data_IF_638094225406
#
_entry.id   IF_638094225406
#
_cell.length_a   1.000
_cell.length_b   1.000
_cell.length_c   1.000
_cell.angle_alpha   90.00
_cell.angle_beta   90.00
_cell.angle_gamma   90.00
#
_symmetry.space_group_name_H-M   'P 1'
#
loop_
_entity.id
_entity.type
_entity.pdbx_description
1 polymer ?
#
# COMPACT_ATOMS: atom_id res chain seq x y z
N UNK A 1 -43.32 47.32 7.88
CA UNK A 1 -43.17 46.02 7.88
C UNK A 1 -41.51 45.78 7.16
N UNK A 2 -40.42 45.00 7.85
CA UNK A 2 -39.78 44.34 7.58
C UNK A 2 -39.03 43.48 7.76
N UNK A 3 -39.44 41.95 7.35
CA UNK A 3 -38.87 40.98 7.99
C UNK A 3 -37.77 40.77 8.17
N UNK A 4 -36.91 40.23 8.77
CA UNK A 4 -35.40 39.84 8.78
C UNK A 4 -35.22 38.74 8.88
N UNK A 5 -35.03 37.56 7.59
CA UNK A 5 -34.95 36.50 7.48
C UNK A 5 -33.41 36.03 8.71
N UNK A 6 -33.25 35.53 9.50
CA UNK A 6 -32.13 34.71 10.54
C UNK A 6 -31.71 33.71 9.89
N UNK A 7 -30.50 33.68 9.02
CA UNK A 7 -30.09 32.37 9.06
C UNK A 7 -29.90 31.58 10.14
N UNK A 8 -30.67 30.59 10.15
CA UNK A 8 -30.14 29.61 10.96
C UNK A 8 -28.42 28.64 10.93
N UNK A 9 -27.95 28.63 11.77
CA UNK A 9 -26.59 27.79 11.73
C UNK A 9 -26.99 26.40 10.98
N UNK A 10 -26.39 25.33 10.43
CA UNK A 10 -26.60 24.12 10.16
C UNK A 10 -25.99 23.58 11.44
N UNK A 11 -26.99 22.38 11.53
CA UNK A 11 -27.43 21.50 12.64
C UNK A 11 -25.55 20.59 13.07
N UNK A 12 -25.00 20.69 14.48
CA UNK A 12 -23.86 20.14 14.70
C UNK A 12 -23.69 18.53 14.64
N UNK A 13 -22.65 18.86 14.02
CA UNK A 13 -22.61 17.29 14.10
C UNK A 13 -22.69 16.07 15.22
N UNK A 14 -23.21 15.38 15.65
CA UNK A 14 -23.22 14.55 16.63
C UNK A 14 -21.37 13.97 17.13
N UNK A 15 -20.89 14.46 18.04
CA UNK A 15 -19.26 14.38 18.69
C UNK A 15 -19.29 12.80 18.77
N UNK A 16 -18.09 12.61 19.03
CA UNK A 16 -18.20 11.44 18.88
C UNK A 16 -18.34 10.29 20.26
N UNK A 17 -19.12 9.04 20.36
CA UNK A 17 -19.89 8.72 21.42
C UNK A 17 -18.97 8.32 22.52
N UNK A 18 -19.19 8.28 23.94
CA UNK A 18 -18.05 7.98 25.01
C UNK A 18 -17.35 6.73 24.52
N UNK A 19 -18.01 5.62 24.28
CA UNK A 19 -16.81 4.41 23.79
C UNK A 19 -16.12 4.36 23.13
N UNK A 20 -16.60 4.93 22.08
CA UNK A 20 -15.38 5.33 21.01
C UNK A 20 -14.23 6.40 21.74
N UNK A 21 -14.18 7.25 22.36
CA UNK A 21 -13.55 8.23 23.26
C UNK A 21 -13.09 7.12 24.11
N UNK A 22 -13.29 6.21 24.69
CA UNK A 22 -12.48 5.44 25.66
C UNK A 22 -11.53 4.57 25.19
N UNK A 23 -12.07 4.10 23.89
CA UNK A 23 -11.33 2.74 22.88
C UNK A 23 -10.05 3.93 22.63
N UNK A 24 -10.03 5.76 22.11
CA UNK A 24 -9.27 5.98 21.51
C UNK A 24 -7.80 5.94 22.60
N UNK A 25 -8.28 6.25 23.92
CA UNK A 25 -7.20 6.26 25.48
C UNK A 25 -6.60 4.83 25.42
N UNK A 26 -7.48 3.85 25.53
CA UNK A 26 -7.08 2.57 24.96
C UNK A 26 -5.68 2.38 24.22
N UNK A 27 -5.70 2.59 23.33
CA UNK A 27 -5.51 2.52 22.28
C UNK A 27 -3.93 3.55 22.16
N UNK A 28 -4.29 4.80 22.76
CA UNK A 28 -3.36 5.57 23.01
C UNK A 28 -2.04 5.30 23.90
N UNK A 29 -3.12 4.41 25.60
CA UNK A 29 -2.09 3.78 25.89
C UNK A 29 -0.81 2.35 26.06
N UNK A 30 -1.46 1.96 24.60
CA UNK A 30 -0.62 1.10 23.92
C UNK A 30 0.18 1.46 22.81
N UNK A 31 0.13 2.64 22.64
CA UNK A 31 0.29 3.18 20.85
C UNK A 31 1.94 2.76 21.01
N UNK A 32 2.42 2.00 21.12
CA UNK A 32 3.54 1.15 20.47
C UNK A 32 3.86 -0.61 20.64
N UNK A 33 3.02 -0.97 21.24
CA UNK A 33 2.19 -2.04 21.38
C UNK A 33 1.59 -2.54 19.97
N UNK A 34 2.27 -3.01 18.82
CA UNK A 34 1.88 -3.39 17.50
C UNK A 34 0.47 -4.19 17.54
N UNK A 35 0.87 -5.22 18.46
CA UNK A 35 0.12 -6.22 18.37
C UNK A 35 -1.16 -6.09 19.44
N UNK A 36 -1.45 -5.32 20.56
CA UNK A 36 -2.53 -5.06 20.83
C UNK A 36 -3.35 -3.59 20.17
N UNK A 37 -2.64 -2.99 19.20
CA UNK A 37 -3.35 -2.22 18.26
C UNK A 37 -3.93 -2.92 17.43
N UNK A 38 -2.91 -4.00 16.53
CA UNK A 38 -4.26 -4.74 15.68
C UNK A 38 -4.99 -5.53 15.74
N UNK A 39 -5.19 -5.79 16.90
CA UNK A 39 -6.62 -6.47 17.71
C UNK A 39 -7.27 -5.39 18.17
N UNK A 40 -7.37 -4.36 18.23
CA UNK A 40 -8.22 -3.06 19.20
C UNK A 40 -9.25 -2.60 17.83
N UNK A 41 -10.38 -2.55 18.86
CA UNK A 41 -11.62 -2.58 17.93
C UNK A 41 -11.81 -1.00 17.13
N UNK A 42 -10.64 0.09 16.83
CA UNK A 42 -10.41 0.87 16.65
C UNK A 42 -9.97 0.36 14.66
N UNK A 43 -9.01 0.00 14.95
CA UNK A 43 -8.71 -0.84 13.64
C UNK A 43 -9.94 -1.10 12.73
N UNK A 44 -11.29 -1.00 13.27
CA UNK A 44 -12.07 -1.70 11.83
C UNK A 44 -13.62 0.10 11.52
N UNK A 45 -12.74 0.56 12.24
CA UNK A 45 -13.47 2.00 12.23
C UNK A 45 -12.91 3.10 12.03
N UNK A 46 -11.68 3.05 11.94
CA UNK A 46 -10.90 4.58 10.96
C UNK A 46 -11.20 3.80 9.77
N UNK A 47 -12.07 4.40 9.10
CA UNK A 47 -12.60 5.09 7.24
C UNK A 47 -11.53 4.12 6.19
N UNK A 48 -11.22 2.76 6.15
CA UNK A 48 -11.47 2.54 4.96
C UNK A 48 -12.22 1.02 4.83
N UNK A 49 -13.25 0.71 3.72
CA UNK A 49 -13.70 -0.82 2.90
C UNK A 49 -12.31 -1.39 2.86
N UNK A 50 -12.07 -2.79 3.22
CA UNK A 50 -11.49 -3.56 3.03
C UNK A 50 -9.82 -3.40 2.81
N UNK A 51 -9.92 -4.80 3.80
CA UNK A 51 -8.42 -5.71 3.47
C UNK A 51 -6.98 -4.83 3.74
N UNK A 52 -6.76 -4.42 4.69
CA UNK A 52 -5.49 -4.31 5.31
C UNK A 52 -5.14 -5.55 6.04
N UNK A 53 -4.14 -6.38 5.75
CA UNK A 53 -3.45 -7.40 6.56
C UNK A 53 -3.60 -7.21 7.91
N UNK A 54 -3.79 -8.02 8.92
CA UNK A 54 -3.27 -7.59 10.43
C UNK A 54 -2.61 -6.86 10.73
N UNK A 55 -0.94 -7.46 10.39
CA UNK A 55 0.11 -6.92 10.67
C UNK A 55 0.65 -5.30 10.49
N UNK A 56 0.08 -4.96 9.10
CA UNK A 56 -0.75 -3.25 8.56
C UNK A 56 -1.91 -2.89 9.76
N UNK A 57 -2.85 -3.07 10.07
CA UNK A 57 -4.02 -2.77 10.75
C UNK A 57 -3.16 -1.86 12.23
N UNK A 58 -2.34 -2.64 12.89
CA UNK A 58 -1.88 -1.95 14.27
C UNK A 58 -0.76 -0.83 13.68
N UNK A 59 -0.12 -0.66 12.99
CA UNK A 59 0.66 0.43 12.38
C UNK A 59 -0.21 1.21 11.85
N UNK A 60 -1.26 1.38 11.12
CA UNK A 60 -1.81 2.11 10.49
C UNK A 60 -2.98 3.11 11.60
N UNK A 61 -3.51 2.26 12.65
CA UNK A 61 -4.16 2.92 13.32
C UNK A 61 -2.98 3.49 14.13
N UNK A 62 -1.69 2.88 14.86
CA UNK A 62 -0.77 3.92 15.36
C UNK A 62 -0.55 5.31 14.72
N UNK A 63 -0.41 5.21 13.20
CA UNK A 63 0.00 6.16 12.71
C UNK A 63 -1.00 7.33 12.26
N UNK A 64 -2.24 6.76 12.45
CA UNK A 64 -3.81 7.70 12.57
C UNK A 64 -3.39 8.29 14.21
N UNK A 65 -3.35 7.53 14.63
CA UNK A 65 -3.59 8.22 16.69
C UNK A 65 -2.77 9.32 16.54
N UNK A 66 -0.97 9.29 16.13
CA UNK A 66 0.06 10.13 15.69
C UNK A 66 -0.16 11.09 15.10
N UNK A 67 -1.21 10.94 13.70
CA UNK A 67 -1.35 12.33 12.99
C UNK A 67 -2.01 12.81 13.87
N UNK A 68 -3.28 12.34 14.73
CA UNK A 68 -4.29 13.18 15.40
C UNK A 68 -3.49 13.89 16.40
N UNK A 69 -2.82 13.34 17.22
CA UNK A 69 -2.33 14.74 18.11
C UNK A 69 -1.41 15.48 17.55
N UNK A 70 -0.52 15.16 16.10
CA UNK A 70 0.31 16.16 15.85
C UNK A 70 -0.98 16.92 15.39
N UNK A 71 -2.16 16.76 14.94
CA UNK A 71 -3.14 17.86 14.28
C UNK A 71 -3.20 19.02 15.53
N UNK A 72 -3.07 18.10 16.49
CA UNK A 72 -3.72 19.38 17.87
C UNK A 72 -2.37 20.71 18.43
N UNK A 73 -0.99 20.43 17.20
CA UNK A 73 0.00 20.89 17.37
C UNK A 73 -0.36 22.45 16.92
N UNK A 74 -0.45 23.72 17.96
CA UNK A 74 -0.77 24.78 17.67
C UNK A 74 0.15 25.61 17.01
N UNK A 75 1.39 25.18 16.44
CA UNK A 75 2.55 25.55 15.59
C UNK A 75 3.58 26.03 16.54
N UNK A 76 4.60 26.67 15.91
CA UNK A 76 6.07 26.81 16.82
C UNK A 76 5.94 28.65 17.28
N UNK A 77 4.98 29.42 16.52
CA UNK A 77 4.47 30.75 17.13
C UNK A 77 3.51 30.81 19.07
N UNK A 78 3.40 29.82 19.38
CA UNK A 78 2.52 29.57 20.50
C UNK A 78 3.38 29.36 21.64
N UNK A 79 2.95 30.30 23.24
CA UNK A 79 4.10 29.77 24.18
C UNK A 79 3.77 28.47 24.69
N UNK A 80 4.61 27.79 24.92
CA UNK A 80 4.78 26.27 25.00
C UNK A 80 3.90 25.62 26.59
N UNK A 81 3.40 26.96 27.33
CA UNK A 81 2.31 26.65 28.25
C UNK A 81 1.07 27.44 28.03
N UNK A 82 0.93 27.89 27.10
CA UNK A 82 -0.37 28.13 26.44
C UNK A 82 -1.55 27.11 26.40
N UNK A 83 -2.58 27.74 26.99
CA UNK A 83 -3.77 26.83 26.89
C UNK A 83 -4.23 25.64 26.10
N UNK A 84 -4.00 25.95 24.63
CA UNK A 84 -3.92 24.91 23.32
C UNK A 84 -2.68 24.09 22.94
N UNK A 85 -1.51 24.53 23.23
CA UNK A 85 -0.19 23.72 23.45
C UNK A 85 0.18 23.22 24.51
N UNK A 86 -0.28 23.76 25.92
CA UNK A 86 -0.25 22.38 26.92
C UNK A 86 -0.62 21.49 26.57
N UNK A 87 -1.83 21.19 25.76
CA UNK A 87 -2.59 20.02 25.88
C UNK A 87 -1.97 19.25 24.97
N UNK A 88 -1.78 19.79 23.88
CA UNK A 88 -0.89 19.12 22.68
C UNK A 88 0.50 18.17 23.62
N UNK A 89 1.06 19.25 24.22
CA UNK A 89 2.67 19.29 24.66
C UNK A 89 2.28 18.45 25.82
N UNK A 90 1.33 18.18 26.95
CA UNK A 90 0.93 16.80 27.49
C UNK A 90 0.78 15.58 26.81
N UNK A 91 -0.09 15.32 25.70
CA UNK A 91 -0.22 14.45 24.75
C UNK A 91 1.15 14.06 24.76
N UNK A 92 2.04 15.11 23.98
CA UNK A 92 3.24 14.28 23.42
C UNK A 92 4.64 13.59 24.39
N UNK A 93 4.81 14.40 25.41
CA UNK A 93 4.99 14.06 26.49
C UNK A 93 4.29 12.64 27.31
N UNK A 94 2.95 12.56 27.08
CA UNK A 94 2.65 11.31 27.68
C UNK A 94 2.77 10.00 27.14
N UNK A 95 2.44 10.30 25.74
CA UNK A 95 2.46 8.90 24.81
C UNK A 95 3.65 8.72 23.84
N UNK A 96 3.92 9.63 23.47
CA UNK A 96 5.10 10.02 22.25
C UNK A 96 6.50 9.64 22.85
N UNK A 97 6.58 10.66 23.79
CA UNK A 97 8.03 10.73 24.70
C UNK A 97 7.96 9.83 25.70
N UNK A 98 6.80 9.08 26.11
CA UNK A 98 6.35 7.78 26.95
C UNK A 98 6.31 8.22 28.60
N UNK A 99 6.74 9.34 29.00
CA UNK A 99 6.84 9.77 30.28
C UNK A 99 5.38 9.48 30.90
N UNK A 100 5.63 9.58 32.67
CA UNK A 100 4.52 9.40 33.48
C UNK A 100 3.65 10.71 33.52
N UNK A 101 2.43 10.77 34.01
CA UNK A 101 1.58 11.60 34.03
C UNK A 101 2.53 13.13 35.01
N UNK A 102 2.92 12.52 35.44
CA UNK A 102 3.60 12.86 37.27
C UNK A 102 4.94 13.76 36.32
N UNK A 103 5.25 13.19 35.26
CA UNK A 103 6.60 13.55 34.87
C UNK A 103 6.61 15.01 33.58
N UNK A 104 5.27 14.73 32.90
CA UNK A 104 4.73 15.81 31.99
C UNK A 104 4.30 16.35 32.28
N UNK A 105 3.50 16.85 34.01
CA UNK A 105 3.27 17.77 34.39
C UNK A 105 4.48 18.60 35.21
N UNK A 106 5.30 17.73 35.87
CA UNK A 106 6.34 18.44 36.56
C UNK A 106 6.97 19.61 34.80
N UNK A 107 7.23 18.93 33.41
CA UNK A 107 8.13 19.29 32.72
C UNK A 107 7.17 20.51 32.34
N UNK A 108 5.95 20.83 32.61
CA UNK A 108 4.68 21.67 31.80
C UNK A 108 4.41 23.04 33.11
N UNK A 109 5.21 22.43 34.24
CA UNK A 109 4.99 23.31 35.83
C UNK A 109 3.44 23.05 35.95
N UNK A 110 2.75 22.05 36.07
CA UNK A 110 1.31 21.95 36.00
C UNK A 110 1.45 21.11 37.49
N UNK A 111 0.02 21.69 37.93
CA UNK A 111 -0.52 20.90 39.05
C UNK A 111 -0.83 19.49 38.25
N UNK A 112 -0.68 18.25 39.20
CA UNK A 112 -1.08 16.78 38.68
C UNK A 112 -2.39 16.86 38.72
N UNK A 113 -3.91 17.92 38.96
CA UNK A 113 -5.00 18.07 38.52
C UNK A 113 -5.36 18.31 37.59
N UNK A 114 -4.03 19.33 37.66
CA UNK A 114 -4.48 20.16 35.89
C UNK A 114 -3.80 19.43 34.81
N UNK A 115 -3.16 18.73 34.93
CA UNK A 115 -2.49 17.51 33.98
C UNK A 115 -3.56 16.43 33.68
N UNK A 116 -4.38 16.09 34.67
CA UNK A 116 -5.37 15.13 34.48
C UNK A 116 -6.46 15.57 33.41
N UNK A 117 -6.76 16.86 34.00
CA UNK A 117 -7.63 17.47 33.39
C UNK A 117 -7.15 18.04 31.31
N UNK A 118 -6.44 18.02 31.25
CA UNK A 118 -5.91 18.94 30.09
C UNK A 118 -5.58 17.50 29.29
N UNK A 119 -5.03 16.49 29.93
CA UNK A 119 -4.92 14.87 29.25
C UNK A 119 -6.12 14.94 29.09
N UNK A 120 -7.35 14.29 29.85
CA UNK A 120 -8.61 13.79 29.27
C UNK A 120 -9.06 14.57 28.22
N UNK A 121 -9.17 16.20 28.29
CA UNK A 121 -9.21 16.63 27.00
C UNK A 121 -8.63 16.48 25.41
N UNK A 122 -7.14 16.30 26.10
CA UNK A 122 -6.53 15.98 24.67
C UNK A 122 -6.91 14.60 24.23
N UNK A 123 -7.39 13.83 24.86
CA UNK A 123 -7.65 12.63 24.30
C UNK A 123 -9.03 12.91 23.62
N UNK A 124 -10.12 13.63 24.16
CA UNK A 124 -11.43 13.59 23.55
C UNK A 124 -11.18 14.59 22.19
N UNK A 125 -9.97 15.42 22.40
CA UNK A 125 -9.73 15.71 21.14
C UNK A 125 -9.67 15.29 19.80
N UNK A 126 -8.47 14.07 20.10
CA UNK A 126 -7.66 13.25 19.47
C UNK A 126 -8.98 11.96 18.57
N UNK A 127 -9.63 11.91 19.74
CA UNK A 127 -11.25 11.41 19.37
C UNK A 127 -11.97 12.05 18.42
N UNK A 128 -12.32 13.07 18.32
CA UNK A 128 -13.10 13.76 18.17
C UNK A 128 -12.59 13.88 16.52
N UNK A 129 -11.14 14.24 16.34
CA UNK A 129 -10.61 14.18 15.15
C UNK A 129 -10.79 12.85 14.37
N UNK A 130 -10.20 11.73 15.30
CA UNK A 130 -10.67 10.78 14.21
C UNK A 130 -11.81 10.35 13.93
N UNK A 131 -12.69 10.75 14.66
CA UNK A 131 -14.50 10.17 14.37
C UNK A 131 -15.09 11.14 13.33
N UNK A 132 -14.10 12.61 12.59
CA UNK A 132 -14.72 13.37 11.70
C UNK A 132 -14.30 13.05 10.22
N UNK A 133 -13.46 12.07 10.67
CA UNK A 133 -12.54 11.23 9.99
C UNK A 133 -13.33 9.99 8.86
N UNK A 134 -14.48 9.75 9.43
CA UNK A 134 -14.68 8.17 8.90
C UNK A 134 -15.92 8.23 7.76
N UNK A 135 -15.75 7.36 6.75
CA UNK A 135 -16.66 7.75 5.65
C UNK A 135 -17.96 6.75 6.49
N UNK A 136 -19.28 7.03 5.98
CA UNK A 136 -20.17 6.45 6.44
C UNK A 136 -20.93 5.45 5.37
N UNK A 137 -20.21 3.93 5.49
CA UNK A 137 -20.72 2.57 5.03
C UNK A 137 -20.61 1.91 6.28
N UNK A 138 -21.88 1.51 6.82
CA UNK A 138 -22.16 0.17 7.67
C UNK A 138 -23.29 0.03 7.61
N UNK A 139 -23.99 -0.97 6.62
CA UNK A 139 -24.66 -1.93 6.41
C UNK A 139 -24.45 -3.29 5.10
N UNK A 140 -24.75 -4.06 5.78
CA UNK A 140 -24.60 -5.16 4.87
C UNK A 140 -23.34 -6.31 5.19
N UNK A 141 -23.44 -6.88 5.46
CA UNK A 141 -22.32 -8.52 5.85
C UNK A 141 -23.40 -9.23 5.06
N UNK A 142 -23.28 -10.47 4.44
CA UNK A 142 -22.23 -11.56 5.40
C UNK A 142 -21.51 -12.66 3.07
N UNK A 143 -20.47 -12.08 2.98
CA UNK A 143 -19.44 -13.04 2.06
C UNK A 143 -18.16 -12.85 2.75
N UNK A 144 -17.77 -12.36 3.78
CA UNK A 144 -16.71 -12.04 4.02
C UNK A 144 -15.60 -13.50 5.24
N UNK A 145 -16.36 -14.52 5.61
CA UNK A 145 -16.15 -15.68 6.31
C UNK A 145 -15.65 -16.78 5.25
N UNK A 146 -15.69 -16.45 4.18
CA UNK A 146 -14.78 -17.48 2.81
C UNK A 146 -13.13 -16.70 2.81
N UNK A 147 -13.45 -15.40 2.61
CA UNK A 147 -12.14 -14.67 1.95
C UNK A 147 -11.01 -15.33 3.70
N UNK A 148 -11.54 -15.05 4.39
CA UNK A 148 -10.18 -14.68 5.81
C UNK A 148 -9.74 -16.69 5.89
N UNK A 149 -10.38 -17.26 4.79
CA UNK A 149 -9.46 -18.74 5.11
C UNK A 149 -8.29 -18.83 3.72
N UNK A 150 -8.52 -18.35 2.47
CA UNK A 150 -7.65 -18.43 1.82
C UNK A 150 -6.27 -17.34 2.00
N UNK A 151 -7.34 -16.04 2.86
CA UNK A 151 -6.07 -15.11 2.68
C UNK A 151 -4.61 -16.01 3.67
N UNK A 152 -5.09 -16.20 4.64
CA UNK A 152 -4.25 -16.81 5.48
C UNK A 152 -3.71 -18.00 5.17
N UNK A 153 -3.42 -18.79 3.81
CA UNK A 153 -3.44 -19.81 2.89
C UNK A 153 -2.36 -18.92 2.24
N UNK A 154 -2.35 -18.16 1.53
CA UNK A 154 -1.70 -17.61 0.57
C UNK A 154 -0.82 -16.52 1.41
N UNK A 155 -0.88 -15.84 2.56
CA UNK A 155 -0.06 -15.24 3.33
C UNK A 155 1.11 -16.43 3.85
N UNK A 156 0.67 -17.82 3.61
CA UNK A 156 2.04 -18.58 3.34
C UNK A 156 3.01 -18.90 2.17
N UNK A 157 2.49 -18.26 1.43
CA UNK A 157 2.45 -18.99 -0.15
C UNK A 157 4.02 -18.16 -0.48
N UNK A 158 4.56 -18.43 -0.11
CA UNK A 158 6.17 -17.85 -1.16
C UNK A 158 6.59 -17.70 -2.41
N UNK A 159 6.01 -17.36 -3.18
CA UNK A 159 5.67 -16.74 -4.70
C UNK A 159 7.58 -17.11 -5.18
N UNK A 160 7.66 -17.96 -6.19
CA UNK A 160 8.78 -18.94 -6.86
C UNK A 160 9.15 -18.48 -8.22
N UNK A 161 8.99 -17.23 -7.96
CA UNK A 161 9.32 -16.99 -10.05
C UNK A 161 11.06 -17.49 -11.40
N UNK A 162 10.25 -17.92 -11.86
CA UNK A 162 11.13 -18.67 -12.63
C UNK A 162 11.08 -18.26 -14.37
N UNK A 163 11.60 -18.56 -14.93
CA UNK A 163 11.11 -18.38 -16.26
C UNK A 163 10.24 -19.15 -16.84
N UNK A 164 9.26 -18.53 -17.51
CA UNK A 164 8.15 -19.65 -17.87
C UNK A 164 7.38 -18.90 -19.17
N UNK A 165 6.89 -19.67 -19.98
CA UNK A 165 6.33 -19.40 -21.44
C UNK A 165 4.79 -19.32 -20.82
N UNK A 166 4.36 -17.78 -21.21
CA UNK A 166 3.50 -17.85 -20.66
C UNK A 166 1.93 -18.13 -21.88
N UNK A 167 2.58 -18.43 -23.26
CA UNK A 167 1.81 -19.02 -24.45
C UNK A 167 1.71 -20.74 -24.15
N UNK A 168 2.70 -21.42 -23.50
CA UNK A 168 2.36 -22.72 -22.46
C UNK A 168 1.03 -22.58 -21.81
N UNK A 169 1.46 -21.70 -21.08
CA UNK A 169 0.31 -21.31 -19.41
C UNK A 169 -0.69 -21.08 -20.41
N UNK A 170 -1.58 -20.20 -21.09
CA UNK A 170 -2.86 -19.89 -21.80
C UNK A 170 -3.00 -21.61 -22.57
N UNK A 171 -2.37 -22.01 -22.98
CA UNK A 171 -2.54 -23.57 -23.79
C UNK A 171 -2.85 -24.58 -22.51
N UNK A 172 -2.45 -24.39 -21.70
CA UNK A 172 -2.85 -25.04 -20.00
C UNK A 172 -4.21 -25.08 -19.48
N UNK A 173 -4.16 -23.53 -19.43
CA UNK A 173 -5.29 -23.35 -18.46
C UNK A 173 -6.55 -23.26 -19.42
N UNK A 174 -6.57 -23.20 -20.70
CA UNK A 174 -7.54 -23.67 -22.05
C UNK A 174 -7.73 -25.40 -22.08
N UNK A 175 -7.10 -25.87 -21.50
CA UNK A 175 -7.13 -27.02 -21.34
C UNK A 175 -8.45 -27.80 -20.21
N UNK A 176 -7.80 -26.91 -18.90
CA UNK A 176 -8.90 -26.46 -17.37
C UNK A 176 -10.30 -26.73 -17.93
N UNK A 177 -10.13 -25.37 -18.20
CA UNK A 177 -11.21 -24.84 -18.60
C UNK A 177 -12.32 -25.00 -20.24
N UNK A 178 -11.60 -26.10 -20.31
CA UNK A 178 -12.44 -26.61 -22.08
C UNK A 178 -13.85 -27.28 -21.67
N UNK A 179 -13.95 -27.89 -20.54
CA UNK A 179 -15.40 -28.60 -20.56
C UNK A 179 -16.65 -27.51 -19.99
N UNK A 180 -16.00 -26.18 -19.53
CA UNK A 180 -16.75 -25.37 -18.96
C UNK A 180 -17.39 -24.78 -20.62
N UNK A 181 -16.30 -24.19 -20.97
CA UNK A 181 -16.69 -23.81 -22.40
C UNK A 181 -17.44 -24.25 -23.41
N UNK A 182 -17.55 -25.89 -23.43
CA UNK A 182 -18.16 -26.45 -24.18
C UNK A 182 -19.67 -26.86 -23.63
N UNK A 183 -19.90 -26.59 -22.33
CA UNK A 183 -21.16 -26.91 -21.62
C UNK A 183 -21.54 -25.58 -21.68
N UNK A 184 -21.18 -24.32 -21.61
CA UNK A 184 -21.99 -23.15 -22.55
C UNK A 184 -22.10 -22.41 -23.83
N UNK A 185 -21.86 -23.56 -25.00
CA UNK A 185 -21.60 -23.65 -26.20
C UNK A 185 -20.66 -22.39 -26.68
N UNK A 186 -19.31 -22.59 -25.83
CA UNK A 186 -18.07 -21.30 -26.48
C UNK A 186 -17.38 -22.01 -27.01
N UNK A 187 -16.78 -21.26 -28.21
CA UNK A 187 -15.27 -21.91 -28.86
C UNK A 187 -14.51 -20.43 -28.25
N UNK A 188 -13.66 -21.14 -28.11
CA UNK A 188 -11.98 -21.06 -27.24
C UNK A 188 -11.21 -20.62 -28.16
N UNK A 189 -11.01 -19.60 -28.76
CA UNK A 189 -9.92 -19.50 -29.99
C UNK A 189 -8.67 -18.46 -29.29
N UNK A 190 -7.14 -19.32 -28.96
CA UNK A 190 -6.06 -18.51 -28.82
C UNK A 190 -5.45 -18.08 -30.13
N UNK A 191 -4.82 -16.82 -29.94
CA UNK A 191 -4.36 -16.48 -30.91
C UNK A 191 -2.95 -15.75 -30.43
N UNK A 192 -1.80 -16.37 -30.44
CA UNK A 192 0.15 -16.09 -30.05
C UNK A 192 0.35 -15.29 -31.06
N UNK A 193 0.30 -13.70 -30.84
CA UNK A 193 1.61 -12.84 -31.99
C UNK A 193 2.71 -13.53 -31.91
N UNK A 194 3.58 -14.17 -30.78
CA UNK A 194 4.63 -13.94 -30.85
C UNK A 194 4.83 -15.87 -30.08
N UNK A 195 6.10 -16.24 -30.92
CA UNK A 195 6.07 -17.65 -30.33
C UNK A 195 7.13 -18.32 -28.96
N UNK A 196 7.69 -17.11 -28.26
CA UNK A 196 8.16 -17.09 -27.04
C UNK A 196 7.70 -15.88 -25.92
N UNK A 197 6.86 -16.02 -25.31
CA UNK A 197 6.36 -15.20 -24.27
C UNK A 197 7.14 -15.46 -22.64
N UNK A 198 8.40 -15.33 -22.86
CA UNK A 198 8.63 -15.89 -21.38
C UNK A 198 9.28 -15.20 -20.31
N UNK A 199 8.39 -15.20 -19.50
CA UNK A 199 8.10 -14.06 -18.28
C UNK A 199 9.14 -14.76 -16.93
N UNK A 200 9.51 -14.13 -15.88
CA UNK A 200 9.69 -14.66 -14.57
C UNK A 200 8.81 -14.40 -13.35
N UNK A 201 8.01 -15.68 -13.71
CA UNK A 201 6.49 -16.11 -12.31
C UNK A 201 6.44 -17.08 -12.11
N UNK A 202 5.71 -17.32 -10.83
CA UNK A 202 5.31 -18.51 -10.61
C UNK A 202 4.41 -19.34 -11.03
N UNK A 203 4.78 -20.38 -12.20
CA UNK A 203 3.61 -21.01 -13.00
C UNK A 203 1.98 -21.60 -12.54
N UNK A 204 2.59 -21.67 -11.06
CA UNK A 204 1.20 -22.40 -10.50
C UNK A 204 0.62 -21.24 -10.00
N UNK A 205 0.62 -20.54 -9.41
CA UNK A 205 -0.15 -19.07 -9.34
C UNK A 205 -0.88 -18.22 -10.85
N UNK A 206 0.41 -17.88 -11.61
CA UNK A 206 0.01 -17.64 -12.86
C UNK A 206 -1.45 -18.27 -13.58
N UNK A 207 -0.93 -19.73 -13.47
CA UNK A 207 -2.14 -20.49 -13.86
C UNK A 207 -3.15 -20.90 -13.79
N UNK A 208 -3.44 -20.53 -12.26
CA UNK A 208 -4.50 -20.40 -11.75
C UNK A 208 -5.70 -18.75 -11.75
N UNK A 209 -4.83 -18.20 -11.76
CA UNK A 209 -5.51 -16.32 -12.16
C UNK A 209 -5.62 -16.97 -13.58
N UNK A 210 -4.89 -17.54 -14.52
CA UNK A 210 -5.52 -17.18 -15.71
C UNK A 210 -6.52 -18.42 -16.04
N UNK A 211 -6.55 -19.44 -15.37
CA UNK A 211 -8.21 -19.93 -15.40
C UNK A 211 -9.46 -19.62 -14.75
N UNK A 212 -8.96 -19.00 -13.32
CA UNK A 212 -10.27 -18.29 -12.84
C UNK A 212 -10.68 -16.88 -13.81
N UNK A 213 -9.45 -16.39 -14.53
CA UNK A 213 -10.17 -15.05 -15.66
C UNK A 213 -11.06 -15.46 -16.88
N UNK A 214 -10.39 -16.77 -17.20
CA UNK A 214 -10.99 -17.38 -18.11
C UNK A 214 -12.08 -17.98 -18.23
N UNK A 215 -12.21 -18.92 -16.71
CA UNK A 215 -13.64 -19.15 -16.05
C UNK A 215 -14.65 -18.31 -16.01
N UNK A 216 -13.96 -17.16 -15.62
CA UNK A 216 -15.13 -15.73 -15.17
C UNK A 216 -15.57 -15.18 -16.51
N UNK A 217 -14.44 -14.99 -18.01
CA UNK A 217 -14.96 -14.74 -19.42
C UNK A 217 -16.09 -15.70 -19.94
N UNK A 218 -15.76 -16.72 -19.33
CA UNK A 218 -17.19 -17.76 -20.25
C UNK A 218 -18.26 -17.71 -19.83
N UNK A 219 -18.26 -17.65 -18.07
CA UNK A 219 -19.24 -17.19 -17.52
C UNK A 219 -20.28 -16.64 -18.05
N UNK A 220 -19.89 -15.56 -18.23
CA UNK A 220 -20.31 -13.96 -18.97
C UNK A 220 -21.00 -14.20 -20.27
N UNK A 221 -20.09 -14.85 -20.81
CA UNK A 221 -20.19 -14.75 -22.25
C UNK A 221 -21.90 -14.82 -22.92
N UNK A 222 -22.03 -14.51 -23.86
CA UNK A 222 -23.22 -14.77 -24.16
C UNK A 222 -23.35 -16.24 -24.93
N UNK A 223 -22.76 -17.36 -25.36
CA UNK A 223 -22.21 -18.04 -26.23
C UNK A 223 -21.37 -17.55 -27.35
N UNK A 224 -21.20 -18.06 -28.31
CA UNK A 224 -20.61 -18.23 -30.01
C UNK A 224 -18.67 -18.21 -29.57
N UNK A 225 -17.78 -16.98 -29.98
CA UNK A 225 -16.58 -17.06 -29.63
C UNK A 225 -15.99 -16.48 -28.36
N UNK A 226 -14.74 -16.74 -28.07
CA UNK A 226 -14.16 -16.05 -27.15
C UNK A 226 -12.92 -16.37 -27.19
N UNK A 227 -12.18 -15.39 -27.78
CA UNK A 227 -10.79 -14.26 -28.28
C UNK A 227 -10.01 -14.27 -27.19
N UNK A 228 -8.85 -15.71 -26.95
CA UNK A 228 -7.64 -14.40 -26.24
C UNK A 228 -6.38 -14.42 -27.30
N UNK A 229 -6.14 -13.24 -27.28
CA UNK A 229 -4.92 -12.64 -27.52
C UNK A 229 -3.68 -12.42 -26.72
N UNK A 230 -2.88 -13.05 -27.40
CA UNK A 230 -1.19 -12.17 -26.80
C UNK A 230 -0.37 -11.63 -27.66
N UNK A 231 -0.06 -10.35 -26.68
CA UNK A 231 0.14 -9.45 -27.54
C UNK A 231 1.76 -9.52 -26.69
N UNK A 232 3.15 -9.22 -27.43
CA UNK A 232 4.15 -8.78 -26.68
C UNK A 232 4.47 -7.17 -26.81
N UNK A 233 5.07 -6.62 -25.66
CA UNK A 233 5.53 -5.05 -25.63
C UNK A 233 7.09 -5.14 -25.07
N UNK A 234 7.64 -3.88 -25.02
CA UNK A 234 9.01 -3.88 -24.46
C UNK A 234 9.11 -4.55 -23.09
N UNK A 235 8.20 -3.52 -22.09
CA UNK A 235 8.54 -3.76 -20.97
C UNK A 235 6.88 -4.72 -20.55
N UNK A 236 5.71 -5.16 -21.07
CA UNK A 236 4.97 -5.47 -20.44
C UNK A 236 4.52 -6.76 -21.93
N UNK A 237 3.97 -8.15 -21.46
CA UNK A 237 2.54 -8.80 -21.89
C UNK A 237 1.39 -8.49 -21.79
N UNK A 238 0.68 -8.36 -22.97
CA UNK A 238 -0.73 -8.27 -22.43
C UNK A 238 -1.49 -8.80 -23.25
N UNK A 239 -2.30 -9.52 -22.70
CA UNK A 239 -3.27 -10.81 -22.54
C UNK A 239 -4.93 -10.09 -22.46
N UNK A 240 -5.33 -10.43 -23.60
CA UNK A 240 -6.97 -9.56 -23.95
C UNK A 240 -7.61 -10.69 -23.94
N UNK A 241 -8.88 -10.78 -23.12
CA UNK A 241 -10.06 -11.58 -23.79
C UNK A 241 -11.26 -11.13 -24.22
N UNK A 242 -11.93 -11.35 -25.19
CA UNK A 242 -12.64 -10.21 -25.80
C UNK A 242 -13.73 -11.43 -26.01
N UNK A 243 -15.38 -10.97 -25.74
CA UNK A 243 -16.21 -12.04 -25.81
C UNK A 243 -17.73 -10.84 -26.03
N UNK A 244 -18.69 -11.65 -26.44
CA UNK A 244 -19.91 -11.13 -26.26
C UNK A 244 -20.85 -11.15 -25.06
N UNK A 245 -21.20 -10.48 -24.54
CA UNK A 245 -22.48 -10.55 -23.50
C UNK A 245 -23.84 -9.71 -24.04
N UNK A 246 -24.82 -10.32 -23.51
CA UNK A 246 -26.26 -10.29 -23.75
C UNK A 246 -26.86 -8.99 -23.32
N UNK A 247 -27.29 -7.54 -23.43
CA UNK A 247 -27.66 -6.50 -22.89
C UNK A 247 -28.82 -6.71 -21.75
N UNK A 248 -29.36 -7.86 -21.79
CA UNK A 248 -30.49 -8.20 -20.77
C UNK A 248 -29.42 -8.55 -19.33
N UNK A 249 -28.37 -9.05 -19.04
CA UNK A 249 -27.66 -9.10 -17.83
C UNK A 249 -26.88 -8.05 -17.45
N UNK A 250 -27.77 -7.85 -16.26
CA UNK A 250 -26.79 -6.82 -15.08
C UNK A 250 -25.76 -7.55 -15.34
N UNK A 251 -24.06 -6.55 -14.67
CA UNK A 251 -22.68 -6.96 -15.02
C UNK A 251 -22.64 -7.81 -13.89
N UNK A 252 -22.78 -9.04 -13.79
CA UNK A 252 -22.83 -10.26 -12.82
C UNK A 252 -21.31 -10.15 -12.74
N UNK A 253 -21.02 -9.52 -11.72
CA UNK A 253 -19.78 -9.67 -10.47
C UNK A 253 -18.77 -9.13 -11.42
N UNK A 254 -17.96 -8.34 -10.53
CA UNK A 254 -16.43 -7.98 -11.30
C UNK A 254 -15.96 -9.20 -11.07
N UNK A 255 -14.44 -9.65 -11.79
CA UNK A 255 -13.78 -10.82 -11.45
C UNK A 255 -13.42 -10.60 -10.18
N UNK A 256 -13.39 -11.76 -9.64
CA UNK A 256 -13.60 -12.44 -8.13
C UNK A 256 -12.60 -11.51 -7.39
N UNK A 257 -12.67 -11.13 -6.39
CA UNK A 257 -11.72 -10.51 -5.44
C UNK A 257 -10.70 -11.15 -5.08
N UNK A 258 -10.49 -12.58 -4.97
CA UNK A 258 -9.46 -13.49 -4.81
C UNK A 258 -8.87 -13.23 -6.19
N UNK A 259 -9.45 -13.38 -7.31
CA UNK A 259 -8.30 -13.56 -8.48
C UNK A 259 -7.87 -11.76 -8.77
N UNK A 260 -8.26 -10.88 -8.53
CA UNK A 260 -8.00 -9.59 -8.40
C UNK A 260 -6.29 -9.65 -6.82
N UNK A 261 -6.67 -10.14 -5.97
CA UNK A 261 -5.75 -10.71 -5.04
C UNK A 261 -4.01 -10.85 -5.38
N UNK A 262 -4.52 -12.19 -5.75
CA UNK A 262 -3.71 -13.00 -6.41
C UNK A 262 -2.83 -12.08 -7.60
N UNK A 263 -3.61 -11.70 -8.72
CA UNK A 263 -3.27 -11.05 -9.75
C UNK A 263 -2.17 -9.84 -9.30
N UNK A 264 -2.80 -8.84 -8.29
CA UNK A 264 -2.04 -8.01 -7.49
C UNK A 264 -0.34 -8.44 -7.17
N UNK A 265 -0.28 -9.17 -6.53
CA UNK A 265 0.63 -10.30 -6.21
C UNK A 265 1.82 -10.93 -7.10
N UNK A 266 0.88 -10.93 -7.82
CA UNK A 266 1.86 -11.14 -9.45
C UNK A 266 3.00 -9.80 -9.84
N UNK A 267 2.30 -8.64 -9.32
CA UNK A 267 2.42 -7.46 -10.22
C UNK A 267 1.70 -7.67 -11.56
N UNK A 268 0.77 -8.10 -11.60
CA UNK A 268 -0.25 -8.18 -12.67
C UNK A 268 -1.76 -7.29 -12.86
N UNK A 269 -1.32 -6.24 -13.94
CA UNK A 269 -3.13 -5.23 -13.75
C UNK A 269 -3.96 -5.80 -14.49
N UNK A 270 -4.98 -5.93 -13.80
CA UNK A 270 -5.93 -6.93 -14.55
C UNK A 270 -7.11 -5.74 -14.41
N UNK A 271 -7.69 -5.54 -15.52
CA UNK A 271 -9.06 -4.69 -15.72
C UNK A 271 -9.85 -5.14 -16.88
N UNK A 272 -11.23 -4.43 -16.77
CA UNK A 272 -12.24 -4.33 -17.65
C UNK A 272 -12.62 -3.85 -18.47
N UNK A 273 -12.77 -3.85 -19.74
CA UNK A 273 -13.40 -2.25 -20.63
C UNK A 273 -14.63 -2.89 -21.12
N UNK A 274 -15.28 -2.03 -21.33
CA UNK A 274 -16.74 -1.88 -21.84
C UNK A 274 -16.34 -1.04 -23.42
N UNK A 275 -15.84 -1.73 -24.35
CA UNK A 275 -16.06 -0.81 -25.87
C UNK A 275 -16.96 -0.48 -26.38
N UNK A 276 -17.90 -1.43 -26.20
CA UNK A 276 -19.04 -1.60 -26.54
C UNK A 276 -20.41 -1.93 -25.74
N UNK A 277 -22.27 -1.54 -25.86
CA UNK A 277 -22.83 -2.29 -24.85
C UNK A 277 -22.88 -3.80 -24.75
N UNK A 278 -22.43 -4.40 -26.07
CA UNK A 278 -22.44 -6.30 -26.09
C UNK A 278 -21.18 -6.11 -26.29
N UNK A 279 -19.98 -5.86 -25.95
CA UNK A 279 -18.55 -6.58 -26.04
C UNK A 279 -17.82 -6.24 -24.68
N UNK A 280 -17.21 -7.55 -23.93
CA UNK A 280 -16.36 -6.85 -23.11
C UNK A 280 -14.92 -7.37 -23.76
N UNK A 281 -13.96 -6.83 -22.68
CA UNK A 281 -12.55 -7.02 -23.24
C UNK A 281 -11.89 -7.21 -21.48
N UNK A 282 -11.41 -8.30 -21.08
CA UNK A 282 -10.42 -8.27 -20.10
C UNK A 282 -9.22 -8.26 -20.41
N UNK A 283 -8.59 -7.38 -19.76
CA UNK A 283 -7.03 -7.03 -20.44
C UNK A 283 -5.92 -7.37 -18.98
N UNK A 284 -5.26 -8.29 -18.96
CA UNK A 284 -4.33 -8.58 -17.98
C UNK A 284 -2.90 -7.99 -18.51
N UNK A 285 -2.27 -7.51 -18.10
CA UNK A 285 -0.88 -6.47 -18.50
C UNK A 285 -0.02 -7.15 -17.00
N UNK A 286 1.06 -7.66 -17.58
CA UNK A 286 2.20 -8.59 -17.17
C UNK A 286 3.26 -8.33 -17.18
N UNK A 287 4.06 -7.36 -16.12
CA UNK A 287 5.85 -6.95 -16.58
C UNK A 287 6.40 -7.94 -17.13
N UNK A 288 7.17 -7.44 -18.38
CA UNK A 288 8.22 -8.67 -18.95
C UNK A 288 9.59 -8.57 -18.25
N UNK A 289 10.04 -7.54 -17.40
CA UNK A 289 10.81 -7.67 -16.43
C UNK A 289 10.39 -7.25 -15.27
N UNK A 290 11.47 -7.54 -14.07
CA UNK A 290 11.40 -7.76 -12.74
C UNK A 290 11.64 -6.02 -12.70
N UNK A 291 11.45 -5.29 -10.92
CA UNK A 291 11.71 -4.22 -10.63
C UNK A 291 13.26 -3.80 -10.61
N UNK A 292 13.23 -1.99 -11.53
CA UNK A 292 14.75 -1.53 -11.43
C UNK A 292 15.46 -0.90 -9.58
N UNK A 293 16.13 -1.45 -9.24
CA UNK A 293 16.35 -0.84 -7.93
C UNK A 293 17.77 -0.01 -8.16
N UNK A 294 17.86 0.97 -7.75
CA UNK A 294 19.07 1.92 -7.69
C UNK A 294 19.63 1.98 -6.63
N UNK A 295 20.62 1.01 -6.07
CA UNK A 295 21.36 1.53 -4.57
C UNK A 295 22.66 1.99 -5.01
N UNK A 296 22.28 3.79 -4.47
CA UNK A 296 23.55 3.91 -4.04
C UNK A 296 24.12 4.51 -2.30
N UNK A 297 25.27 3.76 -2.69
CA UNK A 297 26.60 3.52 -1.53
C UNK A 297 28.01 3.98 -2.31
N UNK A 298 28.51 4.45 -0.82
CA UNK A 298 30.21 3.90 -0.91
C UNK A 298 30.69 3.05 -0.72
N UNK A 299 30.12 1.82 0.21
CA UNK A 299 30.55 0.78 0.48
C UNK A 299 30.37 -0.14 -0.56
N UNK A 300 31.10 -0.82 -1.44
CA UNK A 300 31.08 -1.63 -2.58
C UNK A 300 30.06 -3.29 -1.53
N UNK A 301 31.36 -3.50 -0.32
CA UNK A 301 30.65 -4.32 0.20
C UNK A 301 29.50 -4.74 1.19
N UNK A 302 28.24 -3.77 0.59
CA UNK A 302 27.10 -3.36 1.09
C UNK A 302 26.13 -3.26 -0.07
N UNK A 303 26.64 -2.78 -1.07
CA UNK A 303 25.99 -2.94 -2.73
C UNK A 303 25.79 -4.36 -3.16
N UNK A 304 27.02 -5.16 -3.25
CA UNK A 304 26.97 -6.36 -3.12
C UNK A 304 26.18 -7.72 -2.65
N UNK A 305 25.97 -7.08 -1.11
CA UNK A 305 25.10 -7.52 -0.75
C UNK A 305 23.70 -7.67 -0.99
N UNK A 306 23.11 -6.07 -1.03
CA UNK A 306 21.79 -6.35 -1.50
C UNK A 306 21.73 -6.38 -2.62
N UNK A 307 22.61 -6.30 -4.09
CA UNK A 307 22.35 -7.31 -5.21
C UNK A 307 22.25 -8.54 -5.05
N UNK A 308 22.84 -9.53 -4.01
CA UNK A 308 22.31 -10.49 -3.78
C UNK A 308 21.37 -11.15 -3.52
N UNK A 309 21.21 -9.96 -2.25
CA UNK A 309 19.51 -9.88 -1.97
C UNK A 309 17.97 -9.78 -2.74
N UNK A 310 18.84 -8.93 -3.65
CA UNK A 310 17.63 -8.39 -4.99
C UNK A 310 17.25 -9.55 -6.34
N UNK A 311 18.43 -10.04 -6.04
CA UNK A 311 18.72 -11.12 -7.26
C UNK A 311 17.82 -11.82 -7.08
N UNK A 312 17.52 -12.57 -6.14
CA UNK A 312 16.73 -13.96 -6.05
C UNK A 312 15.17 -13.66 -6.35
N UNK A 313 14.91 -11.90 -6.28
CA UNK A 313 13.77 -11.92 -6.19
C UNK A 313 13.28 -11.32 -7.58
N UNK A 314 14.29 -11.25 -8.44
CA UNK A 314 14.06 -11.02 -9.82
C UNK A 314 14.18 -9.65 -10.54
N UNK A 315 14.21 -9.02 -9.06
CA UNK A 315 14.97 -7.33 -9.36
C UNK A 315 16.17 -7.18 -9.87
N UNK A 316 16.01 -6.16 -11.07
CA UNK A 316 17.18 -5.38 -11.49
C UNK A 316 18.29 -4.79 -10.37
N UNK A 317 19.11 -4.76 -10.33
CA UNK A 317 19.75 -3.84 -9.29
C UNK A 317 21.04 -3.08 -10.69
N UNK A 318 20.70 -1.92 -10.07
CA UNK A 318 21.79 -0.81 -10.58
C UNK A 318 22.34 -0.12 -9.66
N UNK A 319 23.77 -0.21 -9.53
CA UNK A 319 24.14 0.73 -8.15
C UNK A 319 25.14 1.78 -8.83
N UNK A 320 25.48 2.58 -7.61
CA UNK A 320 26.06 3.77 -7.90
C UNK A 320 26.80 4.42 -6.40
N UNK A 321 28.26 4.08 -6.44
CA UNK A 321 29.52 4.61 -5.56
C UNK A 321 29.36 5.69 -5.14
N UNK A 322 28.88 7.02 -5.52
CA UNK A 322 28.20 8.11 -4.81
C UNK A 322 27.25 8.76 -5.58
N UNK A 323 26.68 9.83 -4.56
CA UNK A 323 25.63 10.68 -5.64
C UNK A 323 25.48 11.23 -6.60
N UNK A 324 26.80 11.62 -7.34
CA UNK A 324 27.28 12.37 -8.03
C UNK A 324 26.79 11.12 -9.53
N UNK A 325 27.13 9.69 -9.11
CA UNK A 325 26.90 9.18 -10.14
C UNK A 325 25.52 8.91 -10.37
N UNK A 326 25.08 8.76 -8.96
CA UNK A 326 23.50 8.03 -8.84
C UNK A 326 22.70 9.30 -9.83
N UNK A 327 23.09 10.38 -9.50
CA UNK A 327 22.11 11.69 -10.34
C UNK A 327 22.66 11.53 -11.94
N UNK A 328 23.87 11.11 -12.55
CA UNK A 328 24.09 10.73 -13.92
C UNK A 328 23.08 9.76 -14.32
N UNK A 329 22.69 8.28 -13.42
CA UNK A 329 22.52 7.37 -13.78
C UNK A 329 20.70 7.78 -14.35
N UNK A 330 20.18 8.44 -13.10
CA UNK A 330 18.84 8.45 -13.03
C UNK A 330 18.34 10.09 -14.52
N UNK A 331 19.50 10.55 -14.98
CA UNK A 331 19.24 11.32 -16.43
C UNK A 331 18.33 10.24 -17.68
N UNK A 332 19.11 8.67 -17.64
CA UNK A 332 18.74 7.69 -18.66
C UNK A 332 17.58 6.85 -18.14
N UNK A 333 17.27 6.60 -16.53
CA UNK A 333 17.22 5.85 -15.65
C UNK A 333 15.78 6.13 -14.79
N UNK A 334 14.58 5.41 -15.08
CA UNK A 334 13.93 5.72 -13.78
C UNK A 334 13.45 4.72 -13.19
N UNK A 335 14.33 4.07 -12.27
CA UNK A 335 14.42 3.13 -11.09
C UNK A 335 13.01 2.87 -10.60
N UNK A 336 12.60 2.06 -10.13
CA UNK A 336 11.27 1.61 -9.45
C UNK A 336 11.71 2.02 -8.08
N UNK A 337 12.83 1.87 -7.54
CA UNK A 337 13.18 2.32 -6.11
C UNK A 337 14.31 2.38 -6.13
N UNK A 338 14.49 3.43 -4.82
CA UNK A 338 15.72 3.99 -4.34
C UNK A 338 16.48 3.77 -3.28
N UNK A 339 17.40 2.84 -2.93
CA UNK A 339 18.00 2.50 -1.52
C UNK A 339 19.59 3.51 -1.85
N UNK A 340 19.61 3.96 -0.72
CA UNK A 340 20.31 5.48 -0.50
C UNK A 340 21.17 5.74 0.50
N UNK A 341 22.04 5.46 0.95
CA UNK A 341 23.22 6.09 1.57
C UNK A 341 23.28 7.48 2.20
N UNK A 342 23.32 8.04 3.70
CA UNK A 342 23.29 9.36 3.82
C UNK A 342 24.91 9.66 3.81
N UNK A 343 25.70 8.87 4.40
CA UNK A 343 27.32 8.98 4.76
C UNK A 343 27.83 8.19 3.43
N UNK A 344 27.62 9.40 2.49
CA UNK A 344 28.65 9.15 1.18
C UNK A 344 29.91 10.43 0.88
N UNK A 345 31.08 10.22 0.29
CA UNK A 345 32.01 10.89 -0.03
C UNK A 345 31.23 11.99 -1.09
N UNK A 346 31.71 13.06 -1.00
CA UNK A 346 31.38 14.07 -1.82
C UNK A 346 29.85 15.02 -1.88
N UNK A 347 29.21 14.03 -2.16
CA UNK A 347 27.40 14.40 -1.78
C UNK A 347 27.07 13.42 -0.75
N UNK A 348 26.68 14.52 0.05
CA UNK A 348 25.75 13.99 1.22
C UNK A 348 24.05 13.25 0.96
N UNK A 349 23.68 11.93 0.86
CA UNK A 349 22.55 11.06 0.80
C UNK A 349 21.10 12.35 1.09
N UNK A 350 21.09 13.66 2.36
CA UNK A 350 20.23 14.07 2.12
C UNK A 350 19.98 15.40 0.85
N UNK A 351 21.61 15.73 0.46
CA UNK A 351 21.23 16.44 -0.74
C UNK A 351 20.97 16.08 -2.09
N UNK A 352 21.56 14.12 -2.00
CA UNK A 352 20.79 13.79 -3.13
C UNK A 352 19.23 13.64 -3.33
N UNK A 353 18.63 13.09 -2.05
CA UNK A 353 17.36 12.86 -1.79
C UNK A 353 16.51 14.49 -2.32
N UNK A 354 17.14 15.45 -1.63
CA UNK A 354 16.54 16.88 -1.59
C UNK A 354 16.55 17.02 -3.67
N UNK A 355 17.62 16.65 -4.21
CA UNK A 355 18.08 17.04 -5.68
C UNK A 355 16.92 16.10 -6.72
N UNK A 356 16.38 14.51 -5.93
CA UNK A 356 15.46 14.20 -6.51
C UNK A 356 14.04 14.11 -6.50
N UNK A 357 13.98 14.90 -5.08
CA UNK A 357 12.52 15.41 -5.02
C UNK A 357 12.11 16.81 -6.23
N UNK A 358 13.15 17.22 -5.86
CA UNK A 358 13.35 18.14 -7.29
C UNK A 358 12.81 18.22 -8.62
N UNK A 359 12.99 17.07 -8.98
CA UNK A 359 12.22 16.48 -10.57
C UNK A 359 11.51 15.94 -10.31
N UNK A 360 10.50 16.80 -11.41
CA UNK A 360 9.06 16.08 -10.95
C UNK A 360 8.85 14.45 -11.76
N UNK A 361 9.99 13.96 -12.70
CA UNK A 361 9.72 12.74 -13.45
C UNK A 361 9.89 11.22 -12.24
N UNK A 362 11.12 12.04 -11.06
CA UNK A 362 11.25 11.03 -10.17
C UNK A 362 10.27 11.59 -8.49
N UNK A 363 9.82 12.35 -8.52
CA UNK A 363 8.60 13.13 -7.22
C UNK A 363 8.54 11.99 -6.89
N UNK A 364 7.76 10.56 -7.71
CA UNK A 364 6.91 9.49 -7.22
C UNK A 364 8.00 8.34 -6.85
N UNK A 365 9.47 8.12 -7.09
CA UNK A 365 9.79 7.23 -7.25
C UNK A 365 10.21 6.97 -5.42
N UNK A 366 10.12 5.76 -5.05
CA UNK A 366 10.19 5.72 -3.33
C UNK A 366 11.72 5.47 -3.14
N UNK A 367 12.35 6.59 -2.30
CA UNK A 367 13.55 6.42 -1.41
C UNK A 367 13.21 5.43 -0.14
N UNK A 368 14.18 4.10 0.07
CA UNK A 368 14.45 4.20 1.04
C UNK A 368 15.96 4.14 1.44
N UNK A 369 16.20 5.42 2.81
CA UNK A 369 17.26 5.39 3.34
C UNK A 369 17.59 3.95 4.22
N UNK A 370 18.96 3.72 3.92
CA UNK A 370 19.83 3.00 4.89
C UNK A 370 20.98 3.78 5.04
N UNK A 371 21.09 3.95 6.34
CA UNK A 371 22.44 4.58 7.56
C UNK A 371 22.40 4.17 8.93
N UNK A 372 24.27 4.40 9.08
CA UNK A 372 24.37 4.49 10.40
C UNK A 372 23.58 5.15 10.89
N UNK A 373 23.32 6.89 10.90
CA UNK A 373 22.57 7.78 11.23
C UNK A 373 21.35 7.59 11.47
N UNK A 374 20.67 7.40 12.66
CA UNK A 374 20.02 7.56 13.07
C UNK A 374 18.93 8.37 13.03
N UNK A 375 18.23 8.98 11.93
CA UNK A 375 17.45 10.60 11.91
C UNK A 375 16.39 9.78 10.48
N UNK A 376 15.50 9.31 11.30
CA UNK A 376 13.88 9.14 10.34
C UNK A 376 13.16 10.33 10.40
N UNK A 377 13.26 11.25 11.25
CA UNK A 377 12.35 12.47 11.21
C UNK A 377 12.82 13.08 9.86
N UNK A 378 14.21 13.43 9.97
CA UNK A 378 14.52 14.15 8.70
C UNK A 378 14.44 13.48 7.50
N UNK A 379 14.30 12.07 7.22
CA UNK A 379 14.46 11.16 6.61
C UNK A 379 12.74 11.52 5.49
N UNK A 380 12.05 11.12 6.73
CA UNK A 380 10.60 11.16 6.36
C UNK A 380 10.61 12.72 5.79
N UNK A 381 10.89 13.76 6.67
CA UNK A 381 10.69 15.34 6.11
C UNK A 381 10.97 15.91 4.61
N UNK A 382 12.08 15.31 4.02
CA UNK A 382 12.71 15.14 2.76
C UNK A 382 12.81 14.28 1.84
N UNK A 383 11.05 13.92 2.19
CA UNK A 383 10.41 12.61 1.00
C UNK A 383 11.06 11.55 1.12
N UNK A 384 11.66 10.86 1.99
CA UNK A 384 11.94 9.36 1.95
C UNK A 384 10.80 8.31 2.23
N UNK A 385 11.06 7.55 1.28
CA UNK A 385 9.69 6.29 1.69
C UNK A 385 9.82 5.60 2.61
N UNK A 386 11.00 5.16 3.55
CA UNK A 386 11.58 4.47 4.31
C UNK A 386 12.54 4.81 4.91
N UNK A 387 13.03 4.41 6.89
CA UNK A 387 14.36 4.38 7.15
C UNK A 387 14.67 3.00 7.63
N UNK A 388 15.66 2.97 7.23
CA UNK A 388 16.17 1.73 7.61
C UNK A 388 17.61 1.57 8.46
N UNK A 389 18.01 1.36 9.38
CA UNK A 389 19.12 1.62 10.73
C UNK A 389 20.35 0.23 9.79
N UNK A 390 21.58 0.94 9.80
CA UNK A 390 22.60 0.19 9.23
C UNK A 390 22.64 -0.91 10.55
N UNK A 391 23.07 -2.45 11.01
CA UNK A 391 23.32 -3.31 9.58
C UNK A 391 21.88 -3.52 9.25
N UNK A 392 21.65 -3.51 8.38
CA UNK A 392 20.97 -3.69 7.22
C UNK A 392 20.40 -5.41 7.36
N UNK A 393 19.12 -6.34 7.56
CA UNK A 393 19.04 -7.50 7.03
C UNK A 393 18.40 -7.61 5.90
N UNK A 394 18.37 -8.72 5.06
CA UNK A 394 17.67 -9.44 4.09
C UNK A 394 16.12 -9.13 4.24
N UNK A 395 15.42 -9.36 4.64
CA UNK A 395 14.04 -8.92 5.80
C UNK A 395 14.09 -7.55 5.38
N UNK A 396 14.67 -7.12 6.23
CA UNK A 396 14.31 -5.39 6.38
C UNK A 396 14.10 -4.78 5.09
N UNK A 397 14.79 -5.07 4.01
CA UNK A 397 14.79 -4.81 2.47
C UNK A 397 13.56 -5.10 2.19
N UNK A 398 13.50 -6.24 1.73
CA UNK A 398 12.17 -6.78 1.18
C UNK A 398 11.12 -6.40 1.20
N UNK A 399 10.53 -5.95 3.33
CA UNK A 399 9.63 -5.82 3.56
C UNK A 399 9.13 -4.53 3.05
N UNK A 400 10.60 -3.53 3.17
CA UNK A 400 10.72 -2.15 2.98
C UNK A 400 10.33 -1.69 1.34
N UNK A 401 10.95 -2.60 0.67
CA UNK A 401 10.62 -2.33 -1.33
C UNK A 401 9.06 -2.95 -1.29
N UNK A 402 8.52 -4.15 -0.71
CA UNK A 402 7.05 -4.77 -0.55
C UNK A 402 5.93 -3.93 0.09
N UNK A 403 6.56 -3.22 0.91
CA UNK A 403 5.55 -1.67 1.24
C UNK A 403 5.61 -0.39 0.50
N UNK A 404 6.42 0.02 -0.33
CA UNK A 404 6.79 0.85 -1.09
C UNK A 404 5.91 0.48 -2.82
N UNK A 405 5.73 -0.35 -2.90
CA UNK A 405 4.83 -1.66 -4.07
C UNK A 405 5.60 -1.93 -4.99
N UNK A 406 6.98 -1.84 -5.05
CA UNK A 406 7.92 -2.52 -6.14
C UNK A 406 7.87 -3.95 -6.00
N UNK A 407 7.34 -4.49 -5.28
CA UNK A 407 7.65 -5.72 -5.34
C UNK A 407 6.62 -6.69 -4.32
#
# INVERSE_FOLDING_TARGET
MSHNERHQPAPAEPGPPPEFVEQVKQALDHLYDIDFLERHPLTFTTGAGEESPPALRGQRLRWELSAAIEALNPGAHVPFAAPPARIYNLLSLRYVERRSVLQAAQELNLSERQAHRDLRQGEERVAAQLWARRPELSRQEPRALQLSSFEAEMARFEPHPRPTDLGQLLRHARQVVAPLAAQRGIDLQIHLSTQQAVVSLDPAIAEQVLVNTLSHAIQQAAGGYLTVRLHDRSDTVRISLEFAVSSASQPRTALDLVTLQIADRLGWQLSQETPEPELRTICLQIPTRGPTVLVIDDNEGLVSLLERYLTDQACRVVAATNGQEGLQLLENLVPDAIILDIMMPEMHGWEFLQRVRARPALARVPVIICSVIHNPQLAYSLGASFFLPKPVRRRDILEALQQVGVM
#
